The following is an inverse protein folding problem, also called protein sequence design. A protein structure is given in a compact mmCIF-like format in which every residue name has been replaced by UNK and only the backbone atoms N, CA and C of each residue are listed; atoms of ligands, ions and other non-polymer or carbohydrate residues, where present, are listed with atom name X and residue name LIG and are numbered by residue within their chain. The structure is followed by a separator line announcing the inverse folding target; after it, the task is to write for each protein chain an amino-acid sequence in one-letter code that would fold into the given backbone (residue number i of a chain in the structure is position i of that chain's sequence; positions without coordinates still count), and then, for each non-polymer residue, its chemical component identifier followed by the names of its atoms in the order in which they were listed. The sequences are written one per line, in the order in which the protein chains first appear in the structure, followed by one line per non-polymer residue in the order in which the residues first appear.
data_IF_746820322004
#
_entry.id   IF_746820322004
#
_cell.length_a   1.000
_cell.length_b   1.000
_cell.length_c   1.000
_cell.angle_alpha   90.00
_cell.angle_beta   90.00
_cell.angle_gamma   90.00
#
_symmetry.space_group_name_H-M   'P 1'
#
loop_
_entity.id
_entity.type
_entity.pdbx_description
1 polymer ?
#
# COMPACT_ATOMS: atom_id res chain seq x y z
N UNK A 1 21.29 -18.18 1.74
CA UNK A 1 19.88 -18.37 1.98
C UNK A 1 19.69 -18.47 3.19
N UNK A 2 19.22 -17.69 4.27
CA UNK A 2 19.13 -17.62 5.43
C UNK A 2 18.36 -18.68 5.91
N UNK A 3 18.49 -19.00 7.20
CA UNK A 3 17.85 -20.49 8.26
C UNK A 3 16.44 -19.95 8.05
N UNK A 4 16.38 -18.54 8.59
CA UNK A 4 14.98 -17.88 8.85
C UNK A 4 14.21 -17.95 7.67
N UNK A 5 14.28 -17.87 6.40
CA UNK A 5 13.36 -18.08 5.62
C UNK A 5 12.85 -19.14 5.23
N UNK A 6 13.79 -20.21 5.39
CA UNK A 6 13.47 -21.73 5.85
C UNK A 6 12.21 -22.31 6.46
N UNK A 7 12.61 -21.31 7.69
CA UNK A 7 11.31 -21.65 9.23
C UNK A 7 10.45 -20.67 8.84
N UNK A 8 10.25 -20.01 8.27
CA UNK A 8 9.05 -18.99 8.06
C UNK A 8 8.50 -19.80 6.75
N UNK A 9 8.71 -19.97 5.64
CA UNK A 9 8.58 -21.09 5.00
C UNK A 9 7.75 -22.20 5.30
N UNK A 10 8.43 -23.11 5.70
CA UNK A 10 7.80 -24.29 6.75
C UNK A 10 6.45 -23.94 7.89
N UNK A 11 6.27 -22.77 8.30
CA UNK A 11 5.26 -22.76 9.24
C UNK A 11 4.16 -21.81 8.33
N UNK A 12 4.16 -21.07 7.26
CA UNK A 12 3.26 -20.89 6.51
C UNK A 12 3.48 -21.39 5.18
N UNK A 13 3.12 -22.18 4.61
CA UNK A 13 3.33 -23.34 3.77
C UNK A 13 2.30 -22.31 2.47
N UNK A 14 1.68 -21.37 2.92
CA UNK A 14 1.21 -20.74 1.58
C UNK A 14 1.19 -19.58 0.82
N UNK A 15 2.78 -19.15 1.80
CA UNK A 15 2.85 -17.81 1.80
C UNK A 15 4.92 -17.86 0.77
N UNK A 16 5.10 -18.83 1.03
CA UNK A 16 6.38 -18.73 0.33
C UNK A 16 6.27 -19.28 -1.05
N UNK A 17 6.30 -18.50 -1.56
CA UNK A 17 6.84 -19.22 -3.31
C UNK A 17 5.39 -18.56 -4.22
N UNK A 18 4.09 -18.19 -4.09
CA UNK A 18 2.66 -17.79 -4.48
C UNK A 18 3.71 -16.27 -5.90
N UNK A 19 3.58 -17.12 -6.85
CA UNK A 19 4.05 -15.84 -7.69
C UNK A 19 3.10 -14.75 -7.52
N UNK A 20 3.93 -13.17 -7.43
CA UNK A 20 3.39 -11.93 -7.51
C UNK A 20 2.53 -11.75 -9.31
N UNK A 21 1.48 -12.34 -9.30
CA UNK A 21 0.91 -12.33 -10.29
C UNK A 21 0.11 -11.05 -10.62
N UNK A 22 0.96 -10.28 -11.91
CA UNK A 22 0.39 -8.66 -12.31
C UNK A 22 -1.22 -8.94 -12.49
N UNK A 23 -2.00 -8.25 -12.27
CA UNK A 23 -3.54 -7.69 -12.54
C UNK A 23 -3.50 -8.11 -14.18
N UNK A 24 -4.24 -8.96 -14.47
CA UNK A 24 -4.96 -8.60 -16.08
C UNK A 24 -5.95 -7.36 -15.94
N UNK A 25 -5.93 -6.78 -17.63
CA UNK A 25 -7.01 -5.79 -17.57
C UNK A 25 -8.51 -5.37 -17.25
N UNK A 26 -8.85 -6.45 -16.73
CA UNK A 26 -10.55 -7.30 -16.13
C UNK A 26 -10.14 -6.61 -15.30
N UNK A 27 -8.91 -7.55 -14.37
CA UNK A 27 -9.20 -6.85 -12.65
C UNK A 27 -9.34 -5.30 -12.70
N UNK A 28 -8.01 -4.86 -13.52
CA UNK A 28 -8.18 -3.50 -13.04
C UNK A 28 -9.13 -2.57 -13.66
N UNK A 29 -9.99 -2.86 -14.42
CA UNK A 29 -11.95 -2.41 -14.81
C UNK A 29 -12.49 -2.55 -13.01
N UNK A 30 -12.39 -3.22 -13.06
CA UNK A 30 -12.83 -3.82 -11.41
C UNK A 30 -12.57 -2.92 -10.60
N UNK A 31 -11.33 -2.78 -9.86
CA UNK A 31 -10.87 -2.10 -9.40
C UNK A 31 -11.58 -0.40 -9.49
N UNK A 32 -10.76 0.15 -10.44
CA UNK A 32 -11.63 0.84 -11.12
C UNK A 32 -13.55 1.02 -10.43
N UNK A 33 -13.69 -0.11 -11.46
CA UNK A 33 -15.07 0.22 -10.76
C UNK A 33 -15.48 0.41 -9.76
N UNK A 34 -15.13 -0.38 -8.89
CA UNK A 34 -15.52 -0.21 -7.11
C UNK A 34 -15.21 0.71 -6.63
N UNK A 35 -13.94 1.51 -7.08
CA UNK A 35 -13.69 2.93 -6.29
C UNK A 35 -14.78 3.89 -6.95
N UNK A 36 -15.00 3.65 -8.31
CA UNK A 36 -16.37 4.82 -8.57
C UNK A 36 -17.74 4.63 -8.04
N UNK A 37 -17.87 3.08 -7.80
CA UNK A 37 -19.09 2.62 -7.19
C UNK A 37 -19.20 3.07 -5.57
N UNK A 38 -17.85 3.16 -4.81
CA UNK A 38 -18.01 3.82 -3.64
C UNK A 38 -18.13 5.38 -3.28
N UNK A 39 -17.36 6.16 -4.52
CA UNK A 39 -17.81 7.67 -4.36
C UNK A 39 -19.04 8.17 -4.87
N UNK A 40 -19.62 6.97 -5.72
CA UNK A 40 -21.28 7.60 -6.37
C UNK A 40 -21.86 7.42 -4.80
N UNK A 41 -22.27 5.94 -4.02
CA UNK A 41 -22.28 5.46 -2.96
C UNK A 41 -21.98 6.72 -1.65
N UNK A 42 -20.63 7.05 -1.64
CA UNK A 42 -21.00 8.14 -0.56
C UNK A 42 -22.06 9.34 -0.80
N UNK A 43 -21.70 9.85 -2.15
CA UNK A 43 -22.32 10.99 -2.89
C UNK A 43 -23.68 10.48 -2.44
N UNK A 44 -24.19 10.09 -2.56
CA UNK A 44 -25.71 9.53 -2.56
C UNK A 44 -26.63 9.92 -1.39
N UNK A 45 -25.53 9.44 -0.24
CA UNK A 45 -25.99 9.04 1.13
C UNK A 45 -25.60 9.94 1.68
N UNK A 46 -24.86 11.02 1.77
CA UNK A 46 -24.01 12.35 2.13
C UNK A 46 -23.57 13.40 0.94
N UNK A 47 -24.82 13.84 0.77
CA UNK A 47 -24.72 14.83 -0.93
C UNK A 47 -23.90 15.72 0.02
N UNK A 48 -23.51 16.27 1.11
CA UNK A 48 -22.75 17.38 1.27
C UNK A 48 -21.49 17.14 2.02
N UNK A 49 -20.93 15.85 2.21
CA UNK A 49 -19.95 15.24 2.85
C UNK A 49 -18.48 15.65 1.85
N UNK A 50 -17.33 15.94 2.37
CA UNK A 50 -16.20 15.72 1.50
C UNK A 50 -15.89 14.53 1.54
N UNK A 51 -15.34 13.90 0.27
CA UNK A 51 -14.76 12.68 0.14
C UNK A 51 -13.41 12.76 -0.27
N UNK A 52 -12.69 12.16 0.85
CA UNK A 52 -11.16 12.46 1.00
C UNK A 52 -10.68 10.90 0.52
N UNK A 53 -9.86 10.36 -0.47
CA UNK A 53 -9.23 9.05 -0.85
C UNK A 53 -8.15 9.06 -0.10
N UNK A 54 -7.27 8.27 0.15
CA UNK A 54 -6.03 8.07 0.99
C UNK A 54 -5.38 6.92 -0.12
N UNK A 55 -4.38 7.38 -0.50
CA UNK A 55 -4.21 5.93 -1.71
C UNK A 55 -2.74 5.43 -0.85
N UNK A 56 -2.39 4.18 -1.06
CA UNK A 56 -1.19 3.09 -0.37
C UNK A 56 0.47 3.88 0.12
N UNK A 57 0.76 3.36 1.28
CA UNK A 57 2.08 4.11 1.24
C UNK A 57 2.59 3.12 0.15
N UNK A 58 3.89 3.82 0.17
CA UNK A 58 5.43 2.22 -1.03
C UNK A 58 5.91 1.88 0.42
N UNK A 59 5.91 0.05 -0.18
CA UNK A 59 6.53 -0.69 0.51
C UNK A 59 7.62 -1.27 0.01
N UNK A 60 7.76 -1.31 -1.13
CA UNK A 60 9.03 -2.03 -1.99
C UNK A 60 9.99 -1.01 -2.28
N UNK A 61 11.29 -1.34 -1.85
CA UNK A 61 12.29 -0.21 -2.46
C UNK A 61 12.43 -0.21 -3.92
N UNK A 62 12.94 1.05 -4.46
CA UNK A 62 13.18 1.15 -5.34
C UNK A 62 14.11 0.33 -6.31
N UNK A 63 14.98 0.01 -5.18
CA UNK A 63 16.20 -0.82 -5.58
C UNK A 63 16.52 -1.78 -5.08
N UNK A 64 17.49 -2.08 -4.32
CA UNK A 64 17.87 -3.09 -4.01
C UNK A 64 16.80 -3.48 -2.54
N UNK A 65 16.63 -5.20 -2.18
CA UNK A 65 15.98 -5.59 -1.57
C UNK A 65 16.74 -6.04 -0.15
N UNK A 66 15.69 -5.93 1.23
CA UNK A 66 16.79 -6.29 2.05
C UNK A 66 16.17 -7.47 2.62
N UNK A 67 16.60 -8.56 3.50
CA UNK A 67 16.16 -10.16 4.20
C UNK A 67 14.56 -10.22 4.32
N UNK A 68 13.57 -8.88 5.16
CA UNK A 68 12.39 -9.14 5.62
C UNK A 68 11.55 -8.75 4.53
N UNK A 69 12.00 -8.73 3.50
CA UNK A 69 11.06 -8.29 1.84
C UNK A 69 11.70 -9.48 1.01
N UNK A 70 10.64 -10.55 1.22
CA UNK A 70 11.67 -12.10 0.33
C UNK A 70 11.12 -12.22 -1.00
N UNK A 71 10.96 -11.13 -1.47
CA UNK A 71 10.79 -10.65 -2.69
C UNK A 71 12.11 -11.36 -3.85
N UNK A 72 11.86 -12.10 -4.72
CA UNK A 72 13.03 -11.90 -5.81
C UNK A 72 12.58 -10.67 -6.93
N UNK A 73 13.87 -10.06 -7.54
CA UNK A 73 13.76 -9.28 -8.18
C UNK A 73 12.93 -8.69 -9.16
N UNK A 74 12.49 -9.76 -9.77
CA UNK A 74 11.05 -10.04 -10.85
C UNK A 74 9.97 -9.89 -10.11
N UNK A 75 9.45 -10.50 -8.88
CA UNK A 75 8.42 -9.77 -8.16
C UNK A 75 8.48 -8.60 -7.60
N UNK A 76 9.48 -8.03 -7.22
CA UNK A 76 9.78 -6.68 -6.49
C UNK A 76 9.38 -5.82 -7.89
N UNK A 77 9.97 -6.04 -8.95
CA UNK A 77 9.53 -5.17 -10.29
C UNK A 77 7.89 -5.64 -10.59
N UNK A 78 7.61 -6.11 -10.11
CA UNK A 78 5.59 -6.82 -10.71
C UNK A 78 4.87 -5.80 -9.45
N UNK A 79 5.64 -5.77 -8.04
CA UNK A 79 5.29 -4.95 -7.19
C UNK A 79 5.16 -3.88 -7.12
N UNK A 80 6.37 -3.13 -7.74
CA UNK A 80 6.45 -1.75 -7.87
C UNK A 80 5.09 -1.01 -9.16
N UNK A 81 5.39 -1.94 -10.07
CA UNK A 81 4.55 -1.72 -11.18
C UNK A 81 3.24 -1.51 -10.53
N UNK A 82 2.18 -2.77 -10.15
CA UNK A 82 1.00 -2.58 -9.38
C UNK A 82 0.71 -1.57 -8.64
N UNK A 83 1.69 -1.18 -7.30
CA UNK A 83 1.76 -0.09 -6.85
C UNK A 83 1.05 1.37 -7.95
N UNK A 84 2.38 1.48 -8.53
CA UNK A 84 2.04 2.50 -9.30
C UNK A 84 1.34 2.76 -10.28
N UNK A 85 0.64 1.42 -10.89
CA UNK A 85 -1.11 1.70 -11.84
C UNK A 85 -1.95 1.91 -10.57
N UNK A 86 -1.83 1.01 -9.19
CA UNK A 86 -3.11 1.43 -8.24
C UNK A 86 -2.87 3.26 -7.70
N UNK A 87 -1.61 3.63 -7.72
CA UNK A 87 -1.46 5.18 -7.09
C UNK A 87 -2.28 5.94 -8.11
N UNK A 88 -1.73 5.67 -9.68
CA UNK A 88 -2.84 6.51 -10.50
C UNK A 88 -4.23 6.20 -11.16
N UNK A 89 -4.83 4.88 -10.92
CA UNK A 89 -6.28 4.76 -10.64
C UNK A 89 -6.77 5.06 -9.34
N UNK A 90 -6.41 5.29 -8.08
CA UNK A 90 -6.95 5.93 -7.12
C UNK A 90 -7.19 7.41 -7.52
N UNK A 91 -6.31 8.07 -8.02
CA UNK A 91 -6.31 9.61 -8.40
C UNK A 91 -6.82 9.93 -9.12
N UNK A 92 -7.20 9.08 -10.26
CA UNK A 92 -7.53 9.26 -11.53
C UNK A 92 -9.13 9.18 -11.00
N UNK A 93 -10.01 7.81 -9.90
CA UNK A 93 -10.95 8.02 -10.02
C UNK A 93 -11.38 9.26 -9.23
N UNK A 94 -10.55 9.51 -7.94
CA UNK A 94 -10.96 10.51 -7.01
C UNK A 94 -11.16 12.13 -7.83
N UNK A 95 -9.95 12.45 -8.95
CA UNK A 95 -10.75 13.29 -9.98
C UNK A 95 -11.84 13.53 -10.36
N UNK A 96 -12.41 12.23 -11.01
CA UNK A 96 -13.30 12.27 -11.68
C UNK A 96 -14.79 12.06 -11.03
N UNK A 97 -14.63 11.67 -9.29
CA UNK A 97 -15.97 12.00 -8.58
C UNK A 97 -16.03 13.28 -7.97
N UNK A 98 -14.83 14.34 -8.04
CA UNK A 98 -14.45 15.55 -7.45
C UNK A 98 -14.34 15.42 -5.91
N UNK A 99 -13.73 14.31 -5.75
CA UNK A 99 -13.12 13.93 -4.64
C UNK A 99 -11.74 14.56 -4.27
N UNK A 100 -11.39 14.72 -2.90
CA UNK A 100 -9.92 14.81 -2.45
C UNK A 100 -8.99 13.73 -2.41
N UNK A 101 -7.54 14.08 -2.60
CA UNK A 101 -6.70 12.56 -2.42
C UNK A 101 -5.60 13.56 -1.67
N UNK A 102 -5.28 12.19 -0.23
CA UNK A 102 -4.05 12.67 0.58
C UNK A 102 -3.41 11.04 -0.16
N UNK A 103 -1.88 11.63 -0.82
CA UNK A 103 -1.21 10.53 -1.29
C UNK A 103 -0.04 10.16 -0.07
N UNK A 104 -0.39 9.22 0.43
CA UNK A 104 0.63 8.60 1.50
C UNK A 104 1.31 7.82 0.20
N UNK A 105 1.42 7.27 -0.81
CA UNK A 105 2.29 6.64 -1.84
C UNK A 105 3.62 7.87 -1.85
N UNK A 106 3.20 9.58 -2.15
CA UNK A 106 4.64 10.32 -2.23
C UNK A 106 4.90 10.42 -0.53
N UNK A 107 4.46 11.00 0.51
CA UNK A 107 4.46 10.97 1.65
C UNK A 107 5.50 9.82 2.10
N UNK A 108 5.37 8.43 1.83
CA UNK A 108 6.29 7.31 2.09
C UNK A 108 7.54 7.27 1.07
N UNK A 109 7.69 8.30 0.27
CA UNK A 109 9.09 8.20 -0.77
C UNK A 109 10.12 7.95 -0.07
N UNK A 110 11.09 7.18 0.22
CA UNK A 110 12.01 6.67 0.91
C UNK A 110 12.16 6.30 2.19
N UNK A 111 10.54 5.65 2.69
CA UNK A 111 10.56 4.78 3.50
C UNK A 111 9.81 3.99 3.71
N UNK A 112 9.93 3.48 2.38
CA UNK A 112 9.88 1.45 2.31
C UNK A 112 10.36 0.44 3.04
N UNK A 113 9.92 -0.47 3.29
CA UNK A 113 10.01 -1.55 3.96
C UNK A 113 11.20 -2.19 4.63
N UNK A 114 12.85 -1.17 3.41
CA UNK A 114 13.44 -1.57 3.90
C UNK A 114 14.73 -0.25 4.07
N UNK A 115 13.70 0.38 4.30
CA UNK A 115 14.70 1.68 4.88
C UNK A 115 15.08 1.90 6.29
N UNK A 116 15.88 2.20 6.76
CA UNK A 116 16.27 2.52 8.29
C UNK A 116 15.04 3.21 8.92
N UNK A 117 14.23 4.08 8.62
CA UNK A 117 13.22 4.71 9.49
C UNK A 117 12.18 3.94 8.03
N UNK A 118 11.58 2.85 7.94
CA UNK A 118 10.39 2.03 7.19
C UNK A 118 9.07 3.28 7.48
N UNK A 119 8.51 2.78 6.86
CA UNK A 119 6.85 3.34 7.09
C UNK A 119 5.90 2.16 6.59
N UNK A 120 6.60 0.88 6.40
CA UNK A 120 6.16 -0.33 6.26
C UNK A 120 6.78 -1.48 6.77
N UNK A 121 6.17 -2.27 7.30
CA UNK A 121 6.51 -3.64 8.11
C UNK A 121 6.99 -4.15 7.09
N UNK A 122 8.21 -5.17 7.10
CA UNK A 122 8.17 -6.54 6.21
C UNK A 122 7.52 -7.47 5.98
N UNK A 123 7.80 -8.42 5.36
CA UNK A 123 6.89 -9.83 5.72
C UNK A 123 6.99 -10.73 6.23
N UNK A 124 7.95 -10.46 6.75
CA UNK A 124 8.60 -11.49 8.22
C UNK A 124 8.57 -10.80 9.06
N UNK A 125 8.43 -11.39 10.36
CA UNK A 125 8.08 -10.24 11.68
C UNK A 125 9.28 -10.59 12.72
N UNK A 126 9.55 -9.68 13.43
CA UNK A 126 11.01 -9.48 13.76
C UNK A 126 10.55 -10.28 14.98
N UNK A 127 11.58 -10.68 15.59
CA UNK A 127 11.33 -11.38 17.28
C UNK A 127 11.02 -10.25 18.35
N UNK A 128 10.18 -10.59 19.08
CA UNK A 128 9.86 -9.67 20.06
C UNK A 128 8.29 -8.70 19.87
N UNK A 129 8.05 -8.59 18.48
CA UNK A 129 6.93 -7.68 17.85
C UNK A 129 5.72 -8.66 18.85
N UNK A 130 5.25 -7.72 19.44
CA UNK A 130 3.58 -7.71 20.03
C UNK A 130 2.61 -7.87 19.05
N UNK A 131 2.72 -7.44 17.88
CA UNK A 131 1.78 -7.05 16.93
C UNK A 131 2.42 -7.26 15.76
N UNK A 132 2.03 -8.01 14.29
CA UNK A 132 2.81 -7.79 13.33
C UNK A 132 1.47 -8.21 12.10
N UNK A 133 1.63 -7.54 10.94
CA UNK A 133 1.11 -7.49 9.59
C UNK A 133 1.36 -7.13 8.66
N UNK A 134 2.12 -8.28 7.86
CA UNK A 134 2.73 -8.35 6.40
C UNK A 134 2.54 -7.23 5.76
N UNK A 135 3.76 -6.66 5.47
CA UNK A 135 3.28 -4.69 4.62
C UNK A 135 2.19 -4.13 4.96
N UNK A 136 1.98 -3.80 6.31
CA UNK A 136 1.49 -2.23 6.91
C UNK A 136 2.52 -1.66 7.08
N UNK A 137 1.22 -0.30 7.13
CA UNK A 137 2.27 0.67 7.37
C UNK A 137 2.52 1.16 9.10
N UNK A 138 3.98 1.35 9.63
CA UNK A 138 4.20 1.50 10.51
C UNK A 138 3.66 2.40 11.50
N UNK A 139 3.93 2.51 12.90
CA UNK A 139 3.48 4.45 13.58
C UNK A 139 3.57 5.47 12.98
N UNK A 140 5.28 5.39 12.46
CA UNK A 140 5.67 6.83 11.66
C UNK A 140 5.12 6.98 10.59
N UNK A 141 4.16 6.20 9.89
CA UNK A 141 3.42 5.77 8.21
C UNK A 141 2.16 6.33 8.69
N UNK A 142 1.04 6.19 9.67
CA UNK A 142 0.10 5.97 9.70
C UNK A 142 -0.21 7.97 10.91
N UNK A 143 1.13 8.37 11.53
CA UNK A 143 1.04 9.48 12.11
C UNK A 143 1.16 10.77 10.72
N UNK A 144 2.34 10.02 9.88
CA UNK A 144 2.32 10.53 8.59
C UNK A 144 1.16 11.31 7.67
N UNK A 145 0.05 10.29 7.60
CA UNK A 145 -1.20 10.10 6.80
C UNK A 145 -2.07 10.90 7.87
N UNK A 146 -2.42 10.58 8.72
CA UNK A 146 -2.87 11.57 9.98
C UNK A 146 -2.93 13.10 10.06
N UNK A 147 -0.93 13.34 10.17
CA UNK A 147 -1.80 14.68 9.82
C UNK A 147 -1.54 15.33 9.13
N UNK A 148 -1.09 14.25 7.61
CA UNK A 148 -1.91 15.03 6.41
C UNK A 148 -3.15 15.08 6.19
N UNK A 149 -4.13 14.13 6.34
CA UNK A 149 -5.34 14.23 6.48
C UNK A 149 -5.85 15.51 7.42
N UNK A 150 -5.32 15.56 8.64
CA UNK A 150 -5.78 16.85 9.57
C UNK A 150 -5.98 18.20 9.16
N UNK A 151 -4.89 18.48 7.89
CA UNK A 151 -4.48 19.53 7.24
C UNK A 151 -5.80 19.63 6.22
N UNK A 152 -5.58 18.70 5.21
CA UNK A 152 -6.62 18.41 4.44
C UNK A 152 -8.01 18.71 5.17
N UNK A 153 -8.69 18.34 5.85
CA UNK A 153 -10.16 18.34 6.69
C UNK A 153 -9.81 19.97 7.64
N UNK A 154 -8.86 20.62 7.74
CA UNK A 154 -8.83 21.39 8.36
C UNK A 154 -8.17 23.05 7.23
N UNK A 155 -8.48 22.93 5.83
CA UNK A 155 -8.58 24.19 4.86
C UNK A 155 -10.09 24.45 4.56
N UNK A 156 -10.35 25.32 5.39
CA UNK A 156 -11.12 26.59 5.42
C UNK A 156 -11.03 27.95 4.96
#
# INVERSE_FOLDING_TARGET
MCERLRAYARDHPQTAGSPVVSPDEAAWAKVEHGLDEIAKQVRQRAPQARLIFVDYIRVVPPSELCPTVPLSDQAAERSRAIASRLEQVTAAVAHRAGAELVKASELSRGHDACAENNWATGFIKDPGASSFAPYHPTLPAMTAIADALDRKIGEF
#
